data_IF_747077721785
#
_entry.id   IF_747077721785
#
_cell.length_a   1.000
_cell.length_b   1.000
_cell.length_c   1.000
_cell.angle_alpha   90.00
_cell.angle_beta   90.00
_cell.angle_gamma   90.00
#
_symmetry.space_group_name_H-M   'P 1'
#
loop_
_entity.id
_entity.type
_entity.pdbx_description
1 polymer ?
#
# COMPACT_ATOMS: atom_id res chain seq x y z
N UNK A 1 -4.61 22.96 -10.36
CA UNK A 1 -3.88 21.73 -9.85
C UNK A 1 -4.26 22.23 -7.85
N UNK A 2 -4.69 20.76 -7.67
CA UNK A 2 -5.41 21.38 -6.14
C UNK A 2 -3.67 20.87 -5.27
N UNK A 3 -3.15 21.61 -4.60
CA UNK A 3 -1.95 20.68 -4.05
C UNK A 3 -2.19 20.58 -2.67
N UNK A 4 -2.10 19.83 -2.05
CA UNK A 4 -2.05 19.33 -0.73
C UNK A 4 -1.06 18.80 0.37
N UNK A 5 -0.47 20.05 0.98
CA UNK A 5 0.58 20.11 2.16
C UNK A 5 0.02 19.17 3.15
N UNK A 6 1.17 17.98 3.91
CA UNK A 6 1.06 17.47 4.64
C UNK A 6 2.15 17.44 5.43
N UNK A 7 2.42 18.11 6.41
CA UNK A 7 3.24 18.08 7.32
C UNK A 7 3.48 16.97 8.24
N UNK A 8 4.24 16.02 7.76
CA UNK A 8 4.76 15.09 8.38
C UNK A 8 5.52 15.39 10.01
N UNK A 9 6.67 16.01 9.62
CA UNK A 9 7.55 17.01 10.84
C UNK A 9 7.64 18.38 10.11
N UNK A 10 6.99 19.42 11.09
CA UNK A 10 6.52 20.80 10.73
C UNK A 10 8.03 21.78 10.46
N UNK A 11 9.53 21.33 10.84
CA UNK A 11 10.50 22.03 10.45
C UNK A 11 11.64 20.65 9.53
N UNK A 12 10.45 20.02 8.80
CA UNK A 12 11.25 19.18 7.91
C UNK A 12 11.69 20.08 6.64
N UNK A 13 13.07 19.46 6.51
CA UNK A 13 13.99 20.04 5.63
C UNK A 13 13.93 19.18 4.32
N UNK A 14 13.10 18.29 3.92
CA UNK A 14 12.54 17.98 3.02
C UNK A 14 11.28 17.79 2.26
N UNK A 15 10.89 18.02 1.35
CA UNK A 15 9.41 18.30 0.31
C UNK A 15 9.61 17.43 -0.43
N UNK A 16 8.51 16.41 -0.34
CA UNK A 16 8.41 14.81 -1.51
C UNK A 16 7.26 15.67 -1.92
N UNK A 17 7.19 15.42 -3.30
CA UNK A 17 6.38 15.96 -4.23
C UNK A 17 5.90 14.50 -4.85
N UNK A 18 4.26 14.02 -4.67
CA UNK A 18 3.83 12.93 -5.15
C UNK A 18 2.62 13.53 -6.19
N UNK A 19 2.75 13.30 -7.23
CA UNK A 19 2.27 13.60 -8.46
C UNK A 19 0.95 12.70 -8.42
N UNK A 20 -0.45 12.47 -8.53
CA UNK A 20 -1.46 11.54 -8.72
C UNK A 20 -1.57 11.44 -10.20
N UNK A 21 -1.67 10.16 -11.13
CA UNK A 21 -1.33 9.85 -11.65
C UNK A 21 -3.20 9.61 -12.69
N UNK A 22 -3.51 10.09 -13.35
CA UNK A 22 -4.78 9.70 -13.98
C UNK A 22 -4.97 7.61 -14.31
N UNK A 23 -5.63 7.42 -13.37
CA UNK A 23 -5.29 5.99 -13.98
C UNK A 23 -6.82 6.10 -15.02
N UNK A 24 -6.50 5.24 -15.61
CA UNK A 24 -7.43 4.95 -16.85
C UNK A 24 -8.67 3.86 -16.82
N UNK A 25 -9.82 4.36 -16.43
CA UNK A 25 -11.40 3.50 -15.98
C UNK A 25 -11.16 2.47 -16.92
N UNK A 26 -10.77 1.20 -16.17
CA UNK A 26 -10.87 0.31 -16.78
C UNK A 26 -12.07 -0.39 -16.39
N UNK A 27 -13.54 0.24 -16.76
CA UNK A 27 -14.24 -0.37 -16.53
C UNK A 27 -14.92 -1.53 -17.55
N UNK A 28 -14.51 -2.95 -16.67
CA UNK A 28 -15.72 -4.06 -17.17
C UNK A 28 -16.69 -4.60 -16.71
N UNK A 29 -17.93 -3.77 -17.24
CA UNK A 29 -19.08 -4.22 -17.09
C UNK A 29 -19.38 -5.54 -17.56
N UNK A 30 -19.39 -6.61 -16.80
CA UNK A 30 -20.33 -8.08 -17.10
C UNK A 30 -21.38 -8.69 -15.93
N UNK A 31 -21.92 -8.86 -16.87
CA UNK A 31 -23.23 -9.07 -16.30
C UNK A 31 -23.43 -10.52 -15.51
N UNK A 32 -24.37 -9.89 -13.96
CA UNK A 32 -25.17 -11.00 -13.45
C UNK A 32 -26.17 -12.11 -14.38
N UNK A 33 -25.78 -13.27 -14.08
CA UNK A 33 -26.67 -14.95 -13.97
C UNK A 33 -27.08 -15.60 -13.01
N UNK A 34 -27.69 -15.68 -12.25
CA UNK A 34 -27.74 -16.52 -11.58
C UNK A 34 -28.05 -18.11 -11.60
N UNK A 35 -28.12 -18.88 -11.03
CA UNK A 35 -28.39 -19.93 -10.88
C UNK A 35 -28.10 -21.24 -9.01
N UNK A 36 -29.17 -21.68 -8.89
CA UNK A 36 -29.36 -22.31 -7.11
C UNK A 36 -29.22 -23.21 -7.35
N UNK A 37 -28.68 -23.99 -6.02
CA UNK A 37 -28.53 -25.22 -4.90
C UNK A 37 -27.61 -26.57 -6.09
N UNK A 38 -27.09 -27.44 -5.04
CA UNK A 38 -27.65 -28.07 -3.57
C UNK A 38 -26.16 -29.23 -3.20
N UNK A 39 -26.60 -28.94 -1.97
CA UNK A 39 -25.66 -30.07 -0.70
C UNK A 39 -24.24 -30.93 -1.06
N UNK A 40 -23.58 -30.09 -0.21
CA UNK A 40 -22.93 -31.14 0.71
C UNK A 40 -21.75 -32.44 0.42
N UNK A 41 -20.58 -32.39 1.30
CA UNK A 41 -19.98 -33.30 1.55
C UNK A 41 -19.34 -32.90 3.20
N UNK A 42 -19.08 -33.79 4.39
CA UNK A 42 -18.14 -33.30 5.45
C UNK A 42 -16.56 -33.95 5.33
N UNK A 43 -15.95 -33.14 5.41
CA UNK A 43 -15.17 -34.39 6.58
C UNK A 43 -13.75 -32.99 7.17
N UNK A 44 -13.34 -33.42 8.31
CA UNK A 44 -12.63 -32.37 9.27
C UNK A 44 -11.21 -32.44 8.72
N UNK A 45 -10.37 -31.45 9.17
CA UNK A 45 -9.27 -31.56 10.29
C UNK A 45 -9.21 -29.68 10.59
N UNK A 46 -8.46 -29.66 12.07
CA UNK A 46 -8.50 -29.30 13.01
C UNK A 46 -7.42 -28.07 13.08
N UNK A 47 -7.87 -27.05 13.24
CA UNK A 47 -6.58 -25.81 13.03
C UNK A 47 -6.19 -25.73 14.55
N UNK A 48 -5.00 -26.49 14.94
CA UNK A 48 -4.10 -25.72 16.45
C UNK A 48 -3.05 -24.70 16.04
N UNK A 49 -3.84 -23.12 16.57
CA UNK A 49 -2.42 -22.61 16.87
C UNK A 49 -3.58 -21.80 17.92
N UNK A 50 -3.18 -22.13 19.18
CA UNK A 50 -3.62 -21.64 20.25
C UNK A 50 -2.65 -21.85 21.70
N UNK A 51 -1.88 -20.93 21.74
CA UNK A 51 -1.88 -20.79 23.41
C UNK A 51 -1.26 -19.80 23.91
N UNK A 52 -2.49 -19.23 24.88
CA UNK A 52 -2.27 -18.13 25.48
C UNK A 52 -1.07 -17.46 26.59
N UNK A 53 -0.81 -16.47 26.96
CA UNK A 53 -0.85 -16.08 28.34
C UNK A 53 -1.43 -14.65 28.24
N UNK A 54 -2.34 -14.44 29.40
CA UNK A 54 -3.33 -14.09 29.40
C UNK A 54 -2.71 -13.00 30.90
N UNK A 55 -2.90 -11.77 31.11
CA UNK A 55 -2.65 -11.03 32.43
C UNK A 55 -3.09 -9.90 31.83
N UNK A 56 -4.86 -9.93 32.63
CA UNK A 56 -5.69 -9.14 33.18
C UNK A 56 -5.38 -8.97 34.49
N UNK A 57 -5.12 -7.22 34.44
CA UNK A 57 -5.91 -6.36 35.58
C UNK A 57 -5.76 -5.01 35.02
N UNK A 58 -7.10 -4.08 35.60
CA UNK A 58 -6.96 -2.69 34.88
C UNK A 58 -7.22 -1.96 36.20
N UNK A 59 -6.72 -0.56 35.77
CA UNK A 59 -6.77 0.66 36.14
C UNK A 59 -7.03 2.24 35.54
N UNK A 60 -7.74 2.58 34.83
CA UNK A 60 -7.85 4.11 34.81
C UNK A 60 -6.97 5.34 34.98
N UNK A 61 -7.23 6.31 33.86
CA UNK A 61 -7.42 7.46 33.94
C UNK A 61 -7.83 8.41 32.66
N UNK A 62 -8.82 8.98 33.19
CA UNK A 62 -9.73 9.98 31.85
C UNK A 62 -8.73 11.10 31.39
N UNK A 63 -8.85 11.28 30.19
CA UNK A 63 -9.52 12.46 30.07
C UNK A 63 -9.00 12.94 28.45
N UNK A 64 -9.73 14.43 27.82
CA UNK A 64 -9.45 15.19 26.24
C UNK A 64 -9.83 14.79 25.51
N UNK A 65 -11.05 15.54 24.59
CA UNK A 65 -11.20 16.73 24.23
C UNK A 65 -10.98 16.46 22.96
N UNK A 66 -11.47 16.41 21.58
CA UNK A 66 -11.24 17.19 20.62
C UNK A 66 -10.07 17.30 20.10
N UNK A 67 -9.49 16.79 18.92
CA UNK A 67 -8.46 16.90 17.83
C UNK A 67 -9.05 16.12 16.69
N UNK A 68 -9.65 17.47 15.72
CA UNK A 68 -10.14 16.94 14.10
C UNK A 68 -8.67 16.52 13.31
N UNK A 69 -8.63 14.56 13.15
CA UNK A 69 -7.70 14.32 12.62
C UNK A 69 -7.40 14.53 10.97
N UNK A 70 -6.57 14.94 10.23
CA UNK A 70 -6.28 14.32 8.59
C UNK A 70 -6.76 13.75 8.12
N UNK A 71 -7.36 12.30 8.84
CA UNK A 71 -8.22 11.38 8.08
C UNK A 71 -9.27 11.80 7.66
N UNK A 72 -9.96 13.07 8.27
CA UNK A 72 -11.12 13.70 7.94
C UNK A 72 -11.55 14.68 7.00
N UNK A 73 -9.73 15.15 6.79
CA UNK A 73 -10.20 15.99 5.62
C UNK A 73 -10.00 15.14 3.84
N UNK A 74 -8.69 14.19 4.41
CA UNK A 74 -9.17 13.36 2.76
C UNK A 74 -10.74 12.65 2.54
N UNK A 75 -11.25 12.41 3.80
CA UNK A 75 -12.76 11.75 3.36
C UNK A 75 -13.42 13.13 2.86
N UNK A 76 -13.02 14.03 3.22
CA UNK A 76 -14.12 15.15 3.31
C UNK A 76 -14.11 15.65 1.84
N UNK A 77 -12.55 15.44 1.32
CA UNK A 77 -12.44 15.22 0.13
C UNK A 77 -13.28 14.46 -0.96
N UNK A 78 -13.07 13.46 -0.60
CA UNK A 78 -13.89 12.24 -1.46
C UNK A 78 -15.28 12.18 -1.36
N UNK A 79 -15.69 12.63 -0.05
CA UNK A 79 -17.27 13.13 0.06
C UNK A 79 -17.50 14.63 -0.94
N UNK A 80 -17.04 15.37 -1.10
CA UNK A 80 -17.39 16.32 -2.28
C UNK A 80 -17.58 16.34 -3.77
N UNK A 81 -16.74 15.02 -3.97
CA UNK A 81 -16.72 14.42 -5.39
C UNK A 81 -18.49 13.63 -5.53
N UNK A 82 -18.96 13.17 -4.51
CA UNK A 82 -20.15 12.35 -4.80
C UNK A 82 -21.66 12.85 -4.82
N UNK A 83 -22.12 14.50 -4.75
CA UNK A 83 -22.82 14.89 -4.18
C UNK A 83 -23.24 15.81 -6.04
N UNK A 84 -22.43 16.20 -6.85
CA UNK A 84 -22.65 17.12 -7.77
C UNK A 84 -23.44 16.06 -9.26
N UNK A 85 -24.85 15.66 -8.49
CA UNK A 85 -25.47 15.14 -9.82
C UNK A 85 -26.78 16.25 -10.14
N UNK A 86 -26.18 17.21 -11.14
CA UNK A 86 -27.10 18.00 -11.85
C UNK A 86 -27.03 18.37 -13.62
N UNK A 87 -27.36 18.27 -13.98
CA UNK A 87 -28.18 18.09 -15.77
C UNK A 87 -27.22 19.52 -16.42
N UNK A 88 -26.84 20.02 -16.76
CA UNK A 88 -26.16 20.80 -17.85
C UNK A 88 -25.43 20.12 -19.37
N UNK A 89 -26.31 20.60 -20.25
CA UNK A 89 -25.51 20.04 -21.80
C UNK A 89 -24.16 21.18 -22.37
N UNK A 90 -23.49 20.31 -23.41
CA UNK A 90 -22.06 20.22 -23.44
C UNK A 90 -21.92 21.46 -23.76
N UNK A 91 -21.15 22.58 -23.44
CA UNK A 91 -19.92 23.71 -23.49
C UNK A 91 -18.80 22.84 -23.96
N UNK A 92 -17.99 22.89 -25.26
CA UNK A 92 -16.65 22.60 -25.76
C UNK A 92 -15.86 23.56 -25.16
N UNK A 93 -15.36 22.88 -23.95
CA UNK A 93 -14.03 23.26 -23.08
C UNK A 93 -13.62 22.00 -22.70
N UNK A 94 -11.89 22.38 -23.19
CA UNK A 94 -11.27 21.35 -23.04
C UNK A 94 -10.57 21.49 -21.83
N UNK A 95 -11.06 20.30 -20.76
CA UNK A 95 -10.89 20.24 -19.11
C UNK A 95 -10.03 20.00 -19.16
N UNK A 96 -8.60 20.71 -18.78
CA UNK A 96 -7.91 20.88 -18.30
C UNK A 96 -8.04 19.76 -16.69
N UNK A 97 -8.08 18.61 -17.11
CA UNK A 97 -8.08 17.86 -15.69
C UNK A 97 -7.32 18.46 -14.71
N UNK A 98 -7.60 19.03 -13.28
CA UNK A 98 -6.60 19.54 -12.60
C UNK A 98 -5.90 18.51 -11.85
N UNK A 99 -4.54 18.18 -12.21
CA UNK A 99 -3.50 17.15 -11.58
C UNK A 99 -3.59 17.30 -10.10
N UNK A 100 -3.98 16.23 -9.16
CA UNK A 100 -3.85 16.51 -7.86
C UNK A 100 -2.66 16.46 -7.37
N UNK A 101 -1.63 17.07 -6.86
CA UNK A 101 -0.09 16.82 -5.91
C UNK A 101 -0.47 16.77 -4.45
N UNK A 102 0.20 15.64 -3.83
CA UNK A 102 0.41 15.74 -2.82
C UNK A 102 2.01 15.91 -2.35
N UNK A 103 2.15 16.46 -1.03
CA UNK A 103 3.13 17.30 -1.28
C UNK A 103 3.76 16.78 0.42
N UNK A 104 4.54 15.96 1.05
CA UNK A 104 5.23 15.59 2.24
C UNK A 104 6.30 16.37 2.67
N UNK A 105 6.11 17.28 4.15
CA UNK A 105 7.15 17.92 4.26
C UNK A 105 8.05 17.26 5.49
N UNK A 106 8.97 16.74 5.47
CA UNK A 106 9.61 15.72 6.18
C UNK A 106 11.29 15.47 6.62
N UNK A 107 11.68 15.11 6.83
CA UNK A 107 12.85 14.87 8.14
C UNK A 107 13.97 14.12 6.70
N UNK A 108 14.93 14.67 6.31
CA UNK A 108 15.92 13.69 5.40
C UNK A 108 16.76 13.12 6.07
N UNK A 109 16.85 13.55 7.32
CA UNK A 109 17.80 12.51 8.38
C UNK A 109 16.84 11.47 8.93
N UNK A 110 15.42 11.34 9.29
CA UNK A 110 14.97 10.18 9.55
C UNK A 110 14.87 9.19 8.28
N UNK A 111 14.47 9.80 7.49
CA UNK A 111 14.40 9.63 5.78
C UNK A 111 15.67 8.47 5.35
N UNK A 112 16.39 9.25 5.60
CA UNK A 112 17.80 8.72 5.10
C UNK A 112 18.55 7.32 5.80
N UNK A 113 18.23 7.75 7.32
CA UNK A 113 18.34 6.45 8.11
C UNK A 113 17.94 4.96 7.79
N UNK A 114 16.72 5.43 7.32
CA UNK A 114 15.31 4.62 7.55
C UNK A 114 15.46 3.97 5.68
N UNK A 115 15.67 4.76 4.87
CA UNK A 115 15.91 4.43 3.23
C UNK A 115 17.11 4.23 2.37
N UNK A 116 17.74 3.49 1.95
CA UNK A 116 19.38 3.78 1.21
C UNK A 116 18.53 4.23 0.23
N UNK A 117 17.59 4.18 -0.44
CA UNK A 117 17.23 4.92 -1.78
C UNK A 117 17.31 6.30 -1.33
N UNK A 118 16.36 6.83 -0.12
CA UNK A 118 16.60 8.48 -0.18
C UNK A 118 17.91 8.89 0.06
N UNK A 119 18.54 7.93 0.86
CA UNK A 119 19.69 8.42 1.26
C UNK A 119 21.13 8.27 0.02
N UNK A 120 20.43 7.84 -1.10
CA UNK A 120 21.58 8.09 -2.57
C UNK A 120 20.93 9.02 -3.09
N UNK A 121 19.41 9.53 -2.50
CA UNK A 121 19.13 10.53 -3.83
C UNK A 121 19.06 11.33 -3.12
N UNK A 122 18.95 11.76 -1.73
CA UNK A 122 19.09 13.23 -1.37
C UNK A 122 20.61 13.44 -0.83
N UNK A 123 21.18 12.67 -0.62
CA UNK A 123 22.89 12.74 0.14
C UNK A 123 23.64 12.00 -0.98
N UNK A 124 22.82 12.46 -2.46
CA UNK A 124 24.09 12.01 -3.71
C UNK A 124 24.34 13.08 -4.50
N UNK A 125 24.80 12.67 -5.61
CA UNK A 125 25.59 13.82 -6.34
C UNK A 125 24.04 14.56 -7.49
N UNK A 126 22.95 13.85 -6.81
CA UNK A 126 21.66 14.61 -7.76
C UNK A 126 21.19 16.01 -7.40
N UNK A 127 20.52 17.03 -8.14
CA UNK A 127 19.73 18.07 -7.91
C UNK A 127 19.45 17.98 -6.64
N UNK A 128 18.31 16.70 -6.27
CA UNK A 128 17.60 16.43 -5.02
C UNK A 128 18.28 16.65 -3.84
N UNK A 129 19.35 17.20 -3.60
CA UNK A 129 20.47 16.66 -2.66
C UNK A 129 20.83 18.27 -2.28
N UNK A 130 20.44 19.28 -3.40
CA UNK A 130 20.79 20.40 -3.07
C UNK A 130 19.41 21.29 -3.02
N UNK A 131 19.19 22.22 -1.71
CA UNK A 131 18.19 22.65 -1.55
C UNK A 131 17.89 23.91 -2.29
N UNK A 132 16.58 23.60 -2.68
CA UNK A 132 16.08 24.67 -3.76
C UNK A 132 15.53 26.04 -3.25
N UNK A 133 16.09 26.93 -4.13
CA UNK A 133 16.50 28.76 -3.78
C UNK A 133 15.31 29.34 -3.58
N UNK A 134 14.38 28.64 -3.72
CA UNK A 134 12.82 29.76 -3.30
C UNK A 134 12.28 29.34 -1.64
N UNK A 135 12.69 28.19 -1.22
CA UNK A 135 12.29 27.64 -0.05
C UNK A 135 12.85 27.29 1.04
N UNK A 136 14.60 26.95 0.68
CA UNK A 136 15.56 25.88 1.23
C UNK A 136 15.55 24.80 1.31
N UNK A 137 14.60 24.08 0.71
CA UNK A 137 14.18 22.85 1.19
C UNK A 137 14.57 21.87 -0.05
N UNK A 138 15.22 20.77 0.35
CA UNK A 138 15.56 19.71 -0.72
C UNK A 138 13.61 19.32 -1.25
N UNK A 139 14.17 19.23 -2.68
CA UNK A 139 12.92 18.56 -3.22
C UNK A 139 13.09 17.31 -3.68
N UNK A 140 12.24 16.38 -3.27
CA UNK A 140 12.34 15.18 -4.25
C UNK A 140 10.62 14.87 -5.17
N UNK A 141 10.82 14.35 -6.49
CA UNK A 141 9.55 14.74 -6.86
C UNK A 141 9.15 12.48 -7.38
N UNK A 142 8.45 12.17 -6.67
CA UNK A 142 8.18 11.27 -7.33
C UNK A 142 7.57 10.53 -8.26
N UNK A 143 7.42 9.04 -9.02
CA UNK A 143 6.66 8.77 -9.76
C UNK A 143 5.29 8.83 -9.65
N UNK A 144 3.83 8.90 -10.22
CA UNK A 144 3.16 9.35 -9.85
C UNK A 144 1.72 7.66 -10.20
N UNK A 145 2.44 6.97 -9.16
CA UNK A 145 2.15 5.47 -8.94
C UNK A 145 1.70 5.53 -7.93
N UNK A 146 2.11 5.92 -6.54
CA UNK A 146 1.75 5.66 -5.13
C UNK A 146 0.33 6.24 -4.78
N UNK A 147 0.10 5.73 -4.08
CA UNK A 147 -1.52 6.34 -3.44
C UNK A 147 -0.73 6.86 -2.15
N UNK A 148 -1.04 7.96 -2.19
CA UNK A 148 -1.30 9.08 -0.94
C UNK A 148 -1.36 8.73 0.42
N UNK A 149 -2.57 8.14 0.90
CA UNK A 149 -2.46 7.54 2.12
C UNK A 149 -1.43 6.56 1.93
N UNK A 150 -1.23 5.77 1.76
CA UNK A 150 0.10 4.76 1.79
C UNK A 150 1.25 5.67 2.42
N UNK A 151 0.94 6.58 1.44
CA UNK A 151 2.66 6.86 1.41
C UNK A 151 2.51 7.63 2.93
N UNK A 152 1.93 8.75 3.40
CA UNK A 152 1.39 9.10 4.34
C UNK A 152 1.74 8.16 5.68
N UNK A 153 1.30 6.96 5.26
CA UNK A 153 1.44 6.31 6.28
C UNK A 153 2.85 5.62 6.69
N UNK A 154 3.85 5.28 5.62
CA UNK A 154 5.11 5.21 5.59
C UNK A 154 6.14 5.88 5.91
N UNK A 155 5.44 7.34 5.86
CA UNK A 155 6.42 8.29 6.26
C UNK A 155 6.09 8.32 7.66
N UNK A 156 4.87 8.51 8.09
CA UNK A 156 4.95 8.48 9.82
C UNK A 156 5.64 7.63 10.33
N UNK A 157 5.82 6.11 9.98
CA UNK A 157 6.36 4.76 10.41
C UNK A 157 7.79 5.52 10.50
N UNK A 158 8.30 5.63 8.94
CA UNK A 158 9.76 6.30 9.15
C UNK A 158 10.02 7.46 10.07
N UNK A 159 9.66 8.30 10.43
CA UNK A 159 9.13 9.38 11.99
C UNK A 159 8.82 8.89 13.38
N UNK A 160 8.59 7.62 13.55
CA UNK A 160 7.99 7.23 14.73
C UNK A 160 6.98 7.61 15.12
N UNK A 161 5.77 8.22 14.40
CA UNK A 161 4.63 8.84 14.51
C UNK A 161 3.81 7.55 14.68
N UNK A 162 3.64 7.10 15.57
CA UNK A 162 2.75 5.60 15.56
C UNK A 162 1.55 6.01 16.13
N UNK A 163 1.18 6.83 16.88
CA UNK A 163 -0.32 7.29 17.30
C UNK A 163 -0.71 7.78 16.16
N UNK A 164 -0.82 8.22 15.11
CA UNK A 164 -0.94 8.82 13.98
C UNK A 164 -1.34 7.68 13.02
N UNK A 165 -1.10 6.18 12.90
CA UNK A 165 -1.10 5.12 12.50
C UNK A 165 -2.41 4.83 12.41
N UNK A 166 -3.21 4.24 11.16
CA UNK A 166 -4.74 3.74 11.33
C UNK A 166 -4.38 2.64 12.14
N UNK A 167 -5.26 1.65 12.66
CA UNK A 167 -5.16 1.17 13.69
C UNK A 167 -5.87 -0.54 12.82
N UNK A 168 -6.40 -0.07 11.80
CA UNK A 168 -6.17 -1.50 10.67
C UNK A 168 -6.62 -0.85 9.17
N UNK A 169 -5.98 -2.04 8.36
CA UNK A 169 -5.56 -1.40 7.17
C UNK A 169 -6.74 -2.74 5.87
N UNK A 170 -6.71 -2.31 4.47
CA UNK A 170 -7.66 -3.01 3.82
C UNK A 170 -6.26 -3.74 3.31
N UNK A 171 -6.73 -4.85 2.88
CA UNK A 171 -5.47 -5.91 1.97
C UNK A 171 -4.68 -4.78 0.82
N UNK A 172 -5.73 -3.77 -0.15
CA UNK A 172 -5.18 -3.18 -1.09
C UNK A 172 -4.28 -1.95 -0.57
N UNK A 173 -4.48 -1.33 0.96
CA UNK A 173 -3.60 -0.16 1.72
C UNK A 173 -2.75 -1.27 2.02
N UNK A 174 -2.63 -2.29 2.42
CA UNK A 174 -1.19 -2.87 2.61
C UNK A 174 0.14 -3.24 1.63
N UNK A 175 -1.21 -3.57 0.56
CA UNK A 175 -0.18 -3.73 -0.34
C UNK A 175 0.72 -2.13 -1.33
N UNK A 176 -0.04 -1.45 -1.25
CA UNK A 176 0.07 -0.15 -1.73
C UNK A 176 1.44 0.29 -0.41
N UNK A 177 0.72 -0.26 0.42
CA UNK A 177 2.20 0.03 1.57
C UNK A 177 3.60 -0.76 1.70
N UNK A 178 3.40 -1.96 0.81
CA UNK A 178 4.18 -2.81 0.18
C UNK A 178 5.37 -2.49 -1.09
N UNK A 179 4.61 -1.84 -1.84
CA UNK A 179 4.87 -0.86 -3.30
C UNK A 179 6.11 0.01 -2.99
N UNK A 180 5.45 0.99 -1.81
CA UNK A 180 6.21 1.75 -1.33
C UNK A 180 7.74 1.57 -0.57
N UNK A 181 7.41 0.49 0.07
CA UNK A 181 8.32 0.02 0.86
C UNK A 181 9.14 -0.47 0.29
N UNK A 182 8.89 -1.47 -0.72
CA UNK A 182 9.91 -1.69 -1.92
C UNK A 182 10.97 -1.03 -2.44
N UNK A 183 10.17 0.24 -3.17
CA UNK A 183 10.67 1.31 -3.43
C UNK A 183 11.91 2.62 -2.73
N UNK A 184 11.17 2.44 -1.67
CA UNK A 184 12.12 3.11 -0.83
C UNK A 184 12.98 2.20 0.00
N UNK A 185 13.21 1.22 0.03
CA UNK A 185 13.87 -0.19 0.80
C UNK A 185 13.89 0.22 1.83
N UNK A 186 13.01 0.27 2.48
CA UNK A 186 12.60 0.51 4.27
C UNK A 186 12.05 -0.26 4.72
N UNK A 187 12.32 -1.91 4.68
CA UNK A 187 11.37 -2.58 4.87
C UNK A 187 11.48 -2.92 6.92
N UNK A 188 12.90 -3.01 6.87
CA UNK A 188 13.24 -2.57 8.31
C UNK A 188 12.27 -2.00 9.27
N UNK A 189 11.93 -0.31 8.64
CA UNK A 189 11.50 0.71 9.34
C UNK A 189 9.53 -0.10 9.37
N UNK A 190 9.12 -0.62 8.78
CA UNK A 190 7.57 -0.82 8.58
C UNK A 190 7.34 -2.37 8.54
N UNK A 191 7.96 -3.78 8.98
CA UNK A 191 8.00 -5.13 8.87
C UNK A 191 6.94 -4.93 10.26
N UNK A 192 7.22 -4.71 11.06
CA UNK A 192 6.23 -4.61 12.41
C UNK A 192 4.81 -4.36 11.88
N UNK A 193 4.43 -3.10 11.78
CA UNK A 193 3.59 -2.81 11.38
C UNK A 193 2.44 -3.41 10.49
N UNK A 194 3.74 -3.92 9.61
CA UNK A 194 2.52 -4.50 8.30
C UNK A 194 2.48 -6.22 8.85
N UNK A 195 3.03 -6.67 9.53
CA UNK A 195 3.04 -7.76 10.13
C UNK A 195 2.18 -8.45 11.31
N UNK A 196 2.08 -6.65 11.98
CA UNK A 196 0.57 -6.73 12.50
C UNK A 196 -0.81 -6.54 11.53
N UNK A 197 -1.14 -5.47 11.02
CA UNK A 197 -1.95 -5.76 10.33
C UNK A 197 -2.48 -6.92 9.11
N UNK A 198 -0.99 -7.96 8.21
CA UNK A 198 -1.65 -9.09 8.13
C UNK A 198 -2.23 -9.90 9.11
N UNK A 199 -1.91 -10.36 10.35
CA UNK A 199 -2.49 -11.16 11.35
C UNK A 199 -3.57 -10.55 11.65
N UNK A 200 -3.86 -9.31 11.48
CA UNK A 200 -5.59 -8.31 11.94
C UNK A 200 -6.35 -8.82 10.97
N UNK A 201 -5.82 -9.08 9.66
CA UNK A 201 -6.45 -9.27 8.72
C UNK A 201 -6.64 -10.79 8.66
N UNK A 202 -6.18 -11.65 8.80
CA UNK A 202 -5.98 -12.93 8.57
C UNK A 202 -6.02 -13.21 6.86
N UNK A 203 -4.93 -13.11 6.37
CA UNK A 203 -5.29 -12.88 5.37
C UNK A 203 -4.94 -14.31 4.65
N UNK A 204 -5.71 -14.79 3.61
CA UNK A 204 -5.75 -15.90 2.63
C UNK A 204 -5.59 -15.71 1.63
N UNK A 205 -4.66 -16.60 0.52
CA UNK A 205 -5.08 -16.35 -0.69
C UNK A 205 -6.22 -16.69 -1.37
N UNK A 206 -6.97 -16.09 -2.29
CA UNK A 206 -7.57 -16.30 -2.96
C UNK A 206 -7.69 -17.31 -3.73
N UNK A 207 -8.47 -18.35 -4.18
CA UNK A 207 -8.26 -19.55 -5.03
C UNK A 207 -8.24 -19.27 -6.88
N UNK A 208 -8.73 -18.16 -7.18
CA UNK A 208 -8.55 -17.58 -8.64
C UNK A 208 -7.54 -16.79 -8.62
N UNK A 209 -6.58 -16.49 -9.77
CA UNK A 209 -5.73 -15.73 -10.01
C UNK A 209 -6.49 -14.58 -10.16
N UNK A 210 -6.33 -13.68 -9.66
CA UNK A 210 -6.48 -12.04 -9.29
C UNK A 210 -6.08 -11.20 -8.98
N UNK A 211 -5.99 -9.87 -9.16
CA UNK A 211 -5.78 -8.73 -8.05
C UNK A 211 -5.14 -9.13 -6.49
N UNK A 212 -6.05 -9.63 -5.58
CA UNK A 212 -5.82 -10.24 -4.34
C UNK A 212 -4.82 -11.00 -4.46
N UNK A 213 -4.67 -12.36 -4.98
CA UNK A 213 -3.69 -12.77 -5.11
C UNK A 213 -2.37 -12.34 -5.04
N UNK A 214 -2.47 -11.26 -6.16
CA UNK A 214 -0.85 -10.73 -6.54
C UNK A 214 -0.53 -9.74 -5.12
N UNK A 215 -1.85 -9.36 -4.81
CA UNK A 215 -1.49 -8.10 -3.68
C UNK A 215 -1.05 -9.48 -2.48
N UNK A 216 -0.87 -10.35 -2.10
CA UNK A 216 -0.92 -11.16 -1.11
C UNK A 216 0.55 -11.65 -1.55
N UNK A 217 1.18 -12.38 -2.93
CA UNK A 217 2.33 -12.35 -2.71
C UNK A 217 3.53 -10.86 -3.02
N UNK A 218 2.70 -9.76 -3.22
CA UNK A 218 3.77 -8.16 -2.76
C UNK A 218 3.92 -8.66 -1.56
N UNK A 219 3.02 -8.40 -0.88
CA UNK A 219 2.64 -8.25 0.72
C UNK A 219 3.71 -9.33 1.32
N UNK A 220 3.91 -10.58 0.86
CA UNK A 220 4.31 -11.73 1.89
C UNK A 220 5.78 -11.77 1.02
N UNK A 221 6.15 -10.89 0.00
CA UNK A 221 7.57 -10.87 -0.46
C UNK A 221 8.15 -9.99 0.29
N UNK A 222 7.61 -8.69 -0.17
CA UNK A 222 8.00 -7.40 0.64
C UNK A 222 8.76 -7.68 2.15
N UNK A 223 7.20 -7.99 2.97
CA UNK A 223 7.32 -8.31 4.36
C UNK A 223 7.65 -9.56 4.79
N UNK A 224 8.29 -10.00 3.87
CA UNK A 224 9.12 -11.70 4.96
C UNK A 224 8.05 -12.96 5.06
N UNK A 225 6.86 -12.40 4.61
CA UNK A 225 5.65 -13.66 5.39
C UNK A 225 5.82 -14.92 4.73
N UNK A 226 6.36 -15.41 5.08
CA UNK A 226 6.80 -16.83 4.04
C UNK A 226 5.48 -18.19 4.31
N UNK A 227 4.86 -18.10 5.45
CA UNK A 227 3.06 -18.81 5.55
C UNK A 227 2.47 -18.71 4.26
N UNK A 228 2.19 -16.80 4.32
CA UNK A 228 1.41 -16.50 2.97
C UNK A 228 2.54 -16.37 1.87
N UNK A 229 3.34 -16.42 1.47
CA UNK A 229 4.39 -16.78 0.75
C UNK A 229 4.43 -17.62 -0.60
N UNK A 230 4.45 -18.89 0.59
CA UNK A 230 4.15 -20.47 -0.17
C UNK A 230 2.91 -20.55 -0.35
N UNK A 231 2.09 -20.32 0.68
CA UNK A 231 0.43 -20.44 -0.22
C UNK A 231 -0.17 -19.98 -1.36
N UNK A 232 0.18 -18.58 -1.70
CA UNK A 232 0.27 -17.38 -2.86
C UNK A 232 0.78 -17.98 -3.76
N UNK A 233 1.35 -18.27 -3.58
CA UNK A 233 2.70 -18.50 -4.84
C UNK A 233 2.25 -20.09 -5.45
N UNK A 234 1.97 -20.91 -4.46
CA UNK A 234 1.48 -22.36 -5.05
C UNK A 234 0.43 -22.31 -5.22
N UNK A 235 -0.91 -21.31 -4.96
CA UNK A 235 -2.24 -20.90 -5.77
C UNK A 235 -2.21 -20.38 -7.22
N UNK A 236 -1.16 -19.46 -7.36
CA UNK A 236 -0.53 -18.97 -8.54
C UNK A 236 -0.10 -19.90 -9.59
N UNK A 237 0.61 -21.32 -9.22
CA UNK A 237 1.35 -21.82 -9.64
C UNK A 237 -0.12 -23.00 -10.17
N UNK A 238 -0.64 -23.27 -9.33
CA UNK A 238 -1.65 -24.11 -9.35
C UNK A 238 -3.15 -23.95 -10.27
N UNK A 239 -3.59 -22.72 -9.81
CA UNK A 239 -4.44 -21.95 -10.97
C UNK A 239 -3.59 -21.56 -12.56
N UNK A 240 -2.73 -21.28 -12.88
CA UNK A 240 -1.86 -20.62 -13.96
C UNK A 240 -2.06 -21.79 -15.31
N UNK A 241 -2.93 -21.24 -16.42
CA UNK A 241 -2.46 -21.75 -17.46
C UNK A 241 -1.76 -20.60 -18.47
N UNK A 242 -0.86 -20.16 -17.96
CA UNK A 242 0.59 -19.41 -18.35
C UNK A 242 0.82 -17.72 -17.68
N UNK A 243 1.51 -17.44 -17.87
CA UNK A 243 1.99 -16.10 -16.98
C UNK A 243 1.24 -15.26 -16.55
N UNK A 244 1.43 -15.35 -15.07
CA UNK A 244 0.51 -14.64 -13.86
C UNK A 244 0.56 -13.18 -14.13
N UNK A 245 -0.62 -12.82 -14.65
CA UNK A 245 -0.41 -10.57 -14.54
C UNK A 245 -0.12 -10.60 -13.32
N UNK A 246 0.70 -9.24 -13.91
CA UNK A 246 1.56 -8.68 -12.36
C UNK A 246 -0.01 -7.23 -12.27
N UNK A 247 -0.59 -7.29 -12.79
CA UNK A 247 -1.46 -6.54 -12.20
C UNK A 247 -1.46 -4.40 -11.79
N UNK A 248 -0.06 -4.74 -12.79
CA UNK A 248 0.16 -3.48 -11.98
C UNK A 248 1.13 -2.91 -10.78
N UNK A 249 0.88 -4.04 -9.82
CA UNK A 249 1.73 -4.03 -9.00
C UNK A 249 3.61 -4.34 -9.36
N UNK A 250 4.49 -3.42 -8.49
CA UNK A 250 5.35 -3.65 -8.43
C UNK A 250 6.02 -4.97 -8.18
N UNK A 251 5.89 -5.79 -8.67
CA UNK A 251 6.63 -7.20 -8.32
C UNK A 251 7.45 -7.51 -9.39
N UNK A 252 8.79 -8.43 -8.44
CA UNK A 252 9.72 -8.24 -9.69
C UNK A 252 9.48 -9.43 -10.57
N UNK A 253 9.84 -9.79 -11.36
CA UNK A 253 9.26 -10.89 -12.55
C UNK A 253 10.20 -12.25 -12.15
N UNK A 254 11.65 -11.91 -11.26
CA UNK A 254 12.05 -12.89 -10.46
C UNK A 254 11.21 -13.55 -9.65
N UNK A 255 10.77 -12.87 -8.57
CA UNK A 255 9.40 -13.33 -7.97
C UNK A 255 8.33 -13.90 -8.39
N UNK A 256 8.06 -14.04 -9.28
CA UNK A 256 7.02 -15.08 -10.38
C UNK A 256 7.30 -15.92 -11.05
N UNK A 257 8.58 -15.76 -11.71
CA UNK A 257 9.07 -17.41 -11.85
C UNK A 257 9.71 -17.61 -13.28
N UNK A 258 10.57 -16.51 -13.67
CA UNK A 258 11.75 -17.38 -15.06
C UNK A 258 12.66 -18.37 -14.56
N UNK A 259 12.10 -19.51 -14.19
CA UNK A 259 12.55 -20.60 -14.10
C UNK A 259 12.10 -21.39 -13.25
N UNK A 260 11.63 -21.89 -13.12
CA UNK A 260 11.08 -23.29 -12.21
C UNK A 260 11.31 -24.42 -13.78
N UNK A 261 13.02 -24.39 -13.79
CA UNK A 261 13.23 -26.17 -14.23
C UNK A 261 12.75 -27.25 -13.70
N UNK A 262 11.61 -27.34 -13.33
CA UNK A 262 11.25 -29.27 -13.24
C UNK A 262 12.29 -29.75 -13.55
N UNK A 263 13.40 -30.60 -12.99
CA UNK A 263 14.12 -31.66 -13.04
C UNK A 263 13.33 -32.64 -12.46
N UNK A 264 12.12 -33.43 -12.64
CA UNK A 264 11.68 -34.60 -12.72
C UNK A 264 12.40 -35.24 -13.43
N UNK A 265 13.24 -36.25 -12.54
CA UNK A 265 13.99 -37.42 -12.97
C UNK A 265 12.96 -38.37 -12.62
N UNK A 266 12.15 -38.55 -13.79
CA UNK A 266 11.35 -39.99 -13.89
C UNK A 266 12.78 -40.67 -13.95
N UNK A 267 13.19 -41.87 -13.32
CA UNK A 267 14.12 -43.03 -13.56
C UNK A 267 12.86 -44.15 -13.25
N UNK A 268 12.68 -44.96 -14.34
CA UNK A 268 12.89 -46.30 -13.94
C UNK A 268 11.49 -46.57 -13.91
#
# INVERSE_FOLDING_TARGET
MSNHLIDIVADGDTLIILPVGDTPDSGSSVSDAGAVADEKSVVDDENAWADVETITDPEVIANEKTGTTANESIRAAKRLKLSDGRHAEPETGTAEASREVFQFKVSMRHLALASPRAKAVLQGPFKESTPHESDGLLHWELAPIFDPTAFETVMRIVHAQNKKLPETVTLEQLANIAAIVDDLQCQESVEFFASLWAKKLAIKPPEEINIDLARCILISTVFGLKGLYESSTLQAILSSTGAMPVFGLPISPDALGENIRLHIAIEG
#
